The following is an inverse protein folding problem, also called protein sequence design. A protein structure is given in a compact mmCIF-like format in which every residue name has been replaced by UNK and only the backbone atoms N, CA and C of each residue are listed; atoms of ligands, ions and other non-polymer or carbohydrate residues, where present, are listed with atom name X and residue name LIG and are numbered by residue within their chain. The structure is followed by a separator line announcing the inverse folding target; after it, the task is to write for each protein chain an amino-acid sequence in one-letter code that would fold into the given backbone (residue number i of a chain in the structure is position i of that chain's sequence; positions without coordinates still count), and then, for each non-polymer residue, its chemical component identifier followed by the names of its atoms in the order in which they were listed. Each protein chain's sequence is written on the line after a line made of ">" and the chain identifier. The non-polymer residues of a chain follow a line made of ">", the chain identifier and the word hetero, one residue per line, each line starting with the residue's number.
data_IF_761848118098
#
_entry.id   IF_761848118098
#
_cell.length_a   1.000
_cell.length_b   1.000
_cell.length_c   1.000
_cell.angle_alpha   90.00
_cell.angle_beta   90.00
_cell.angle_gamma   90.00
#
_symmetry.space_group_name_H-M   'P 1'
#
loop_
_entity.id
_entity.type
_entity.pdbx_description
1 polymer ?
#
# COMPACT_ATOMS: atom_id res chain seq x y z
N UNK A 1 -6.45 -10.40 2.67
CA UNK A 1 -7.20 -9.34 3.38
C UNK A 1 -7.21 -9.36 4.89
N UNK A 2 -6.87 -10.22 5.73
CA UNK A 2 -6.89 -10.55 7.05
C UNK A 2 -5.07 -10.24 7.29
N UNK A 3 -4.30 -11.04 6.58
CA UNK A 3 -2.71 -10.76 6.40
C UNK A 3 -2.17 -9.09 6.25
N UNK A 4 -3.33 -8.44 5.11
CA UNK A 4 -3.37 -7.54 4.43
C UNK A 4 -3.10 -5.84 5.85
N UNK A 5 -4.59 -6.58 6.62
CA UNK A 5 -4.99 -5.64 7.96
C UNK A 5 -3.50 -5.58 9.18
N UNK A 6 -3.19 -6.64 8.77
CA UNK A 6 -2.33 -7.22 10.26
C UNK A 6 -0.90 -6.51 9.74
N UNK A 7 -0.75 -6.36 8.67
CA UNK A 7 0.63 -5.87 8.13
C UNK A 7 0.59 -4.55 8.78
N UNK A 8 -0.82 -3.91 8.02
CA UNK A 8 -0.76 -2.42 8.11
C UNK A 8 -0.89 -1.51 9.46
N UNK A 9 -1.97 -2.79 10.62
CA UNK A 9 -1.71 -2.56 12.24
C UNK A 9 -0.59 -2.90 12.62
N UNK A 10 0.28 -3.11 12.35
CA UNK A 10 1.71 -3.35 12.96
C UNK A 10 2.29 -2.38 12.15
N UNK A 11 2.67 -2.01 10.87
CA UNK A 11 3.62 -0.66 10.36
C UNK A 11 3.44 0.08 11.63
N UNK A 12 1.64 0.51 11.68
CA UNK A 12 1.26 1.73 12.26
C UNK A 12 1.75 1.94 13.53
N UNK A 13 2.24 1.25 14.63
CA UNK A 13 2.36 0.49 15.56
C UNK A 13 3.44 1.11 15.59
N UNK A 14 4.55 0.56 15.31
CA UNK A 14 6.23 1.05 14.79
C UNK A 14 6.07 2.16 14.37
N UNK A 15 5.56 2.76 13.54
CA UNK A 15 5.68 4.01 12.97
C UNK A 15 5.30 4.95 14.22
N UNK A 16 4.44 4.94 15.30
CA UNK A 16 4.31 5.52 16.87
C UNK A 16 5.37 5.57 17.76
N UNK A 17 6.17 4.51 17.61
CA UNK A 17 7.22 3.75 18.76
C UNK A 17 8.57 4.13 18.80
N UNK A 18 8.79 5.14 17.83
CA UNK A 18 10.69 5.12 17.40
C UNK A 18 10.36 6.72 17.38
N UNK A 19 11.30 7.37 17.57
CA UNK A 19 11.58 8.61 17.01
C UNK A 19 12.29 8.45 15.62
N UNK A 20 11.67 9.35 14.85
CA UNK A 20 11.89 9.67 13.28
C UNK A 20 12.73 11.09 12.44
N UNK A 21 13.75 10.88 12.23
CA UNK A 21 14.69 12.17 11.30
C UNK A 21 13.61 12.90 11.15
N UNK A 22 13.46 14.31 11.31
CA UNK A 22 12.63 15.28 10.66
C UNK A 22 12.63 15.29 9.33
N UNK A 23 13.60 14.68 8.35
CA UNK A 23 13.58 14.35 7.13
C UNK A 23 12.93 13.54 6.74
N UNK A 24 12.69 12.52 7.88
CA UNK A 24 12.34 11.60 7.49
C UNK A 24 10.23 11.46 7.51
N UNK A 25 9.73 12.38 8.22
CA UNK A 25 8.49 12.71 8.37
C UNK A 25 7.69 12.86 6.86
N UNK A 26 7.89 13.67 6.23
CA UNK A 26 7.21 14.19 5.51
C UNK A 26 6.85 12.79 4.50
N UNK A 27 8.11 11.94 4.33
CA UNK A 27 8.23 10.84 3.07
C UNK A 27 7.60 9.76 3.77
N UNK A 28 7.19 9.56 5.44
CA UNK A 28 6.68 8.54 5.77
C UNK A 28 5.47 8.41 5.72
N UNK A 29 4.63 9.84 6.02
CA UNK A 29 3.31 10.75 5.90
C UNK A 29 2.53 10.34 4.60
N UNK A 30 3.82 10.49 3.64
CA UNK A 30 3.16 9.88 1.98
C UNK A 30 3.31 9.12 2.18
N UNK A 31 4.09 8.23 2.10
CA UNK A 31 4.26 6.38 1.85
C UNK A 31 2.94 5.96 2.82
N UNK A 32 2.58 6.20 4.18
CA UNK A 32 1.62 5.57 4.87
C UNK A 32 0.15 6.20 4.53
N UNK A 33 0.19 6.90 3.68
CA UNK A 33 -1.47 7.96 2.91
C UNK A 33 -1.33 7.30 1.69
N UNK A 34 -0.33 6.60 1.19
CA UNK A 34 -0.21 5.73 0.13
C UNK A 34 -0.84 4.36 0.10
N UNK A 35 -0.05 4.02 1.27
CA UNK A 35 -0.55 2.53 1.77
C UNK A 35 -1.99 2.15 1.87
N UNK A 36 -2.63 3.38 2.02
CA UNK A 36 -4.63 3.12 2.39
C UNK A 36 -5.00 2.97 1.19
N UNK A 37 -4.56 4.20 0.32
CA UNK A 37 -5.20 4.11 -1.02
C UNK A 37 -4.92 2.93 -1.90
N UNK A 38 -4.08 2.04 -1.11
CA UNK A 38 -3.20 1.09 -2.04
C UNK A 38 -3.89 -0.11 -1.47
N UNK A 39 -4.33 -0.28 0.08
CA UNK A 39 -4.89 -1.38 0.61
C UNK A 39 -6.68 -0.97 0.05
N UNK A 40 -7.28 0.23 0.31
CA UNK A 40 -8.94 0.45 -0.42
C UNK A 40 -8.67 0.11 -1.46
N UNK A 41 -8.16 0.52 -2.83
CA UNK A 41 -7.57 0.02 -4.42
C UNK A 41 -8.14 -1.47 -4.32
N UNK A 42 -7.32 -2.57 -3.85
CA UNK A 42 -7.27 -3.75 -3.70
C UNK A 42 -8.31 -4.53 -2.84
N UNK A 43 -8.62 -3.75 -1.92
CA UNK A 43 -10.31 -4.12 -1.60
C UNK A 43 -11.32 -4.33 -2.09
N UNK A 44 -11.11 -3.27 -2.77
CA UNK A 44 -12.48 -2.93 -3.63
C UNK A 44 -12.17 -3.28 -4.79
N UNK A 45 -11.19 -3.88 -5.94
CA UNK A 45 -11.25 -5.34 -6.90
C UNK A 45 -11.11 -6.46 -6.32
N UNK A 46 -10.78 -6.79 -4.83
CA UNK A 46 -11.12 -8.04 -4.58
C UNK A 46 -12.41 -8.09 -4.19
N UNK A 47 -13.47 -7.27 -3.51
CA UNK A 47 -15.11 -7.05 -3.09
C UNK A 47 -15.84 -7.40 -5.01
N UNK A 48 -15.05 -6.46 -5.79
CA UNK A 48 -15.66 -6.48 -7.10
C UNK A 48 -15.88 -8.23 -7.65
N UNK A 49 -14.16 -8.56 -8.19
CA UNK A 49 -14.24 -10.13 -8.22
C UNK A 49 -15.23 -11.00 -7.67
N UNK A 50 -15.25 -10.84 -6.42
CA UNK A 50 -16.22 -11.50 -5.17
C UNK A 50 -17.60 -11.34 -5.40
N UNK A 51 -18.30 -10.21 -5.90
CA UNK A 51 -19.30 -9.91 -6.66
C UNK A 51 -20.15 -10.77 -7.41
N UNK A 52 -18.66 -10.92 -8.18
CA UNK A 52 -18.99 -11.93 -9.85
C UNK A 52 -18.26 -13.39 -8.96
N UNK A 53 -18.68 -13.80 -8.59
CA UNK A 53 -18.29 -15.20 -7.72
C UNK A 53 -16.85 -16.36 -8.10
N UNK A 54 -15.92 -14.74 -7.89
CA UNK A 54 -14.64 -15.35 -8.13
C UNK A 54 -14.16 -14.52 -9.76
N UNK A 55 -14.92 -14.67 -10.44
CA UNK A 55 -15.08 -14.51 -12.44
C UNK A 55 -15.47 -13.24 -12.77
N UNK A 56 -14.62 -12.75 -13.52
CA UNK A 56 -15.41 -11.22 -14.02
C UNK A 56 -15.71 -11.35 -15.18
N UNK A 57 -16.89 -10.94 -15.63
CA UNK A 57 -17.74 -11.05 -16.91
C UNK A 57 -16.68 -10.56 -17.93
N UNK A 58 -17.04 -11.23 -18.95
CA UNK A 58 -16.32 -10.78 -20.42
C UNK A 58 -16.13 -9.25 -20.46
N UNK A 59 -17.18 -8.53 -20.55
CA UNK A 59 -17.14 -7.05 -20.79
C UNK A 59 -16.62 -6.53 -19.42
N UNK A 60 -16.67 -6.78 -18.53
CA UNK A 60 -15.88 -5.84 -17.15
C UNK A 60 -14.44 -6.26 -17.43
N UNK A 61 -14.09 -7.30 -18.05
CA UNK A 61 -12.58 -7.67 -17.53
C UNK A 61 -11.02 -6.25 -18.20
N UNK A 62 -11.65 -5.42 -19.46
CA UNK A 62 -10.64 -4.65 -19.70
C UNK A 62 -10.88 -3.43 -18.41
N UNK A 63 -12.17 -3.15 -17.94
CA UNK A 63 -11.72 -2.20 -16.90
C UNK A 63 -11.10 -2.74 -15.88
N UNK A 64 -11.20 -4.10 -15.29
CA UNK A 64 -10.71 -4.92 -14.17
C UNK A 64 -9.28 -4.92 -14.70
N UNK A 65 -8.65 -5.07 -16.24
CA UNK A 65 -7.02 -5.12 -15.71
C UNK A 65 -7.13 -4.17 -15.59
N UNK A 66 -7.22 -2.59 -16.49
CA UNK A 66 -7.22 -1.05 -16.28
C UNK A 66 -6.55 -0.78 -15.01
N UNK A 67 -7.76 -1.42 -14.10
CA UNK A 67 -7.65 -1.21 -12.29
C UNK A 67 -6.52 -1.93 -11.53
N UNK A 68 -6.24 -2.69 -12.10
CA UNK A 68 -5.23 -3.63 -11.61
C UNK A 68 -4.09 -3.05 -11.91
N UNK A 69 -3.97 -2.32 -13.23
CA UNK A 69 -2.75 -1.78 -13.94
C UNK A 69 -2.68 -0.43 -12.72
N UNK A 70 -3.03 0.12 -12.67
CA UNK A 70 -3.22 1.21 -11.68
C UNK A 70 -3.18 1.01 -10.55
N UNK A 71 -3.19 -0.15 -9.83
CA UNK A 71 -3.05 -0.64 -8.44
C UNK A 71 -1.82 -1.15 -8.00
N UNK A 72 -1.13 -1.75 -9.28
CA UNK A 72 0.20 -1.76 -9.18
C UNK A 72 1.40 -1.01 -9.24
N UNK A 73 0.64 0.51 -10.02
CA UNK A 73 1.78 1.52 -10.34
C UNK A 73 1.14 1.92 -8.61
N UNK A 74 0.88 2.29 -8.26
CA UNK A 74 0.18 2.82 -7.07
C UNK A 74 1.23 1.54 -5.94
N UNK A 75 1.23 0.53 -5.84
CA UNK A 75 2.02 -0.43 -5.11
C UNK A 75 3.44 0.37 -5.56
N UNK A 76 4.03 -0.11 -6.85
CA UNK A 76 5.70 0.56 -7.16
C UNK A 76 5.88 1.96 -6.79
N UNK A 77 4.70 2.88 -6.42
CA UNK A 77 4.96 3.98 -6.07
C UNK A 77 5.79 4.03 -4.57
N UNK A 78 4.72 3.11 -3.95
CA UNK A 78 5.13 3.11 -2.62
C UNK A 78 5.99 2.56 -2.39
N UNK A 79 6.41 1.48 -2.46
CA UNK A 79 7.53 1.13 -2.56
C UNK A 79 8.74 1.72 -2.79
N UNK A 80 8.37 3.10 -3.85
CA UNK A 80 10.25 3.53 -3.75
C UNK A 80 9.86 4.55 -2.59
N UNK A 81 8.71 5.20 -2.06
CA UNK A 81 9.00 5.96 -1.12
C UNK A 81 9.30 4.99 0.24
N UNK A 82 8.96 3.82 0.67
CA UNK A 82 9.40 2.95 1.47
C UNK A 82 11.12 2.56 1.08
N UNK A 83 11.66 2.50 -0.16
CA UNK A 83 13.19 2.53 -0.32
C UNK A 83 13.45 3.62 0.00
N UNK A 84 13.13 4.74 -0.25
CA UNK A 84 13.76 6.08 0.21
C UNK A 84 13.85 6.00 2.33
N UNK A 85 12.63 5.63 2.57
CA UNK A 85 12.75 5.75 4.15
C UNK A 85 14.22 5.20 4.83
N UNK A 86 13.97 3.97 4.21
CA UNK A 86 15.17 3.14 4.49
C UNK A 86 16.53 3.28 3.74
N UNK A 87 16.82 3.54 2.62
CA UNK A 87 18.26 4.06 2.01
C UNK A 87 18.41 5.31 2.68
N UNK A 88 17.76 6.24 2.17
CA UNK A 88 18.34 7.67 2.31
C UNK A 88 17.83 8.24 3.80
N UNK A 89 17.24 7.62 4.62
CA UNK A 89 16.97 8.22 5.63
C UNK A 89 16.97 7.32 7.36
N UNK A 90 17.52 6.01 6.55
CA UNK A 90 17.75 5.26 7.86
C UNK A 90 16.88 4.66 8.65
N UNK A 91 15.25 4.54 8.13
CA UNK A 91 14.19 4.50 8.95
C UNK A 91 13.82 3.12 8.83
N UNK A 92 13.93 2.19 9.74
CA UNK A 92 13.81 0.36 10.14
C UNK A 92 15.15 -0.01 10.31
N UNK A 93 16.38 0.34 9.93
CA UNK A 93 17.78 0.28 10.35
C UNK A 93 18.03 0.24 11.75
N UNK A 94 18.16 -0.54 12.63
CA UNK A 94 18.28 -0.19 14.13
C UNK A 94 19.62 0.36 13.74
N UNK A 95 20.10 1.40 14.50
CA UNK A 95 21.44 1.44 15.10
C UNK A 95 21.69 1.90 16.65
#
# INVERSE_FOLDING_TARGET
>A
TIVIVAVIASGRVAANSVELPAAAVETLTVHERQGWIVLGALVLLHFWKGWHRGQVPPGQRPWFAMALIVAVGLLVYSAVLGGRLVYTYGVGVGL
#
